data_IF_233317452624
#
_entry.id   IF_233317452624
#
_cell.length_a   1.000
_cell.length_b   1.000
_cell.length_c   1.000
_cell.angle_alpha   90.00
_cell.angle_beta   90.00
_cell.angle_gamma   90.00
#
_symmetry.space_group_name_H-M   'P 1'
#
loop_
_entity.id
_entity.type
_entity.pdbx_description
1 polymer ?
#
# COMPACT_ATOMS: atom_id res chain seq x y z
N UNK A 1 3.09 1.81 -15.85
CA UNK A 1 2.41 0.71 -16.25
C UNK A 1 0.73 1.03 -16.10
N UNK A 2 -0.18 0.37 -17.20
CA UNK A 2 -1.69 -0.04 -16.72
C UNK A 2 -2.21 -1.13 -17.28
N UNK A 3 -3.26 -1.48 -17.12
CA UNK A 3 -3.90 -2.74 -17.95
C UNK A 3 -3.73 -2.90 -19.59
N UNK A 4 -3.73 -1.97 -20.11
CA UNK A 4 -3.13 -2.23 -21.53
C UNK A 4 -1.80 -1.94 -21.83
N UNK A 5 -1.02 -2.34 -23.12
CA UNK A 5 0.12 -1.96 -23.42
C UNK A 5 -0.05 -1.06 -23.90
N UNK A 6 1.01 -0.02 -23.75
CA UNK A 6 1.47 1.61 -24.44
C UNK A 6 0.24 2.26 -23.74
N UNK A 7 -0.68 2.47 -22.64
CA UNK A 7 -1.29 2.90 -22.27
C UNK A 7 -0.62 4.36 -20.81
N UNK A 8 -1.00 5.30 -21.11
CA UNK A 8 -0.98 5.86 -19.36
C UNK A 8 -0.48 5.24 -18.26
N UNK A 9 0.19 5.45 -17.19
CA UNK A 9 0.24 5.07 -16.22
C UNK A 9 -0.56 5.26 -15.23
N UNK A 10 -1.10 4.27 -14.24
CA UNK A 10 -1.84 5.08 -13.03
C UNK A 10 -0.86 4.09 -11.16
N UNK A 11 -1.28 4.79 -10.45
CA UNK A 11 -0.26 4.40 -9.16
C UNK A 11 -1.01 3.18 -9.01
N UNK A 12 -2.20 2.80 -8.63
CA UNK A 12 -1.89 1.24 -8.25
C UNK A 12 -1.50 0.17 -8.99
N UNK A 13 -1.59 0.13 -10.31
CA UNK A 13 -0.46 -1.12 -10.80
C UNK A 13 1.16 -0.77 -11.35
N UNK A 14 1.61 0.79 -10.61
CA UNK A 14 3.01 0.89 -10.77
C UNK A 14 3.47 0.14 -9.27
N UNK A 15 2.26 0.60 -8.17
CA UNK A 15 2.14 -0.30 -6.52
C UNK A 15 2.95 -1.28 -7.15
N UNK A 16 1.97 -2.64 -7.36
CA UNK A 16 1.90 -3.77 -7.75
C UNK A 16 3.44 -4.65 -7.98
N UNK A 17 3.58 -3.64 -9.54
CA UNK A 17 4.81 -4.13 -10.31
C UNK A 17 5.99 -3.56 -9.87
N UNK A 18 6.13 -2.20 -9.00
CA UNK A 18 7.78 -2.14 -7.89
C UNK A 18 7.26 -3.05 -6.94
N UNK A 19 6.82 -3.41 -6.34
CA UNK A 19 6.71 -4.87 -5.42
C UNK A 19 7.31 -5.55 -5.90
N UNK A 20 6.83 -6.37 -7.10
CA UNK A 20 7.19 -7.24 -8.49
C UNK A 20 8.95 -6.59 -8.31
N UNK A 21 9.46 -6.11 -8.59
CA UNK A 21 10.26 -5.63 -8.87
C UNK A 21 11.19 -5.41 -8.06
N UNK A 22 10.72 -5.08 -6.65
CA UNK A 22 11.73 -5.25 -5.65
C UNK A 22 12.10 -6.61 -5.10
N UNK A 23 11.07 -7.91 -4.75
CA UNK A 23 10.78 -8.80 -5.01
C UNK A 23 11.94 -10.03 -5.58
N UNK A 24 11.86 -9.32 -7.10
CA UNK A 24 12.84 -10.23 -7.66
C UNK A 24 14.02 -9.53 -7.44
N UNK A 25 14.40 -8.22 -7.44
CA UNK A 25 15.97 -7.82 -6.93
C UNK A 25 16.68 -8.22 -5.70
N UNK A 26 15.45 -8.65 -4.60
CA UNK A 26 15.48 -9.46 -3.61
C UNK A 26 16.22 -10.49 -3.57
N UNK A 27 15.55 -11.31 -4.44
CA UNK A 27 15.87 -12.69 -5.21
C UNK A 27 17.19 -12.61 -6.10
N UNK A 28 17.73 -11.77 -6.54
CA UNK A 28 19.18 -11.46 -7.72
C UNK A 28 18.94 -11.28 -8.71
N UNK A 29 17.67 -11.56 -9.11
CA UNK A 29 17.15 -11.07 -10.60
C UNK A 29 17.51 -9.53 -10.94
N UNK A 30 18.04 -9.76 -12.26
CA UNK A 30 18.12 -8.28 -12.78
C UNK A 30 17.04 -7.55 -13.08
N UNK A 31 16.79 -6.20 -12.67
CA UNK A 31 15.84 -5.47 -12.82
C UNK A 31 16.83 -4.24 -13.53
N UNK A 32 16.35 -4.10 -14.67
CA UNK A 32 17.09 -2.98 -15.61
C UNK A 32 16.86 -1.51 -15.15
N UNK A 33 17.90 -0.98 -15.15
CA UNK A 33 17.70 0.61 -14.56
C UNK A 33 16.95 1.18 -15.11
N UNK A 34 16.85 1.31 -16.46
CA UNK A 34 15.75 2.05 -17.24
C UNK A 34 14.43 1.82 -16.74
N UNK A 35 13.99 0.63 -16.03
CA UNK A 35 12.23 0.06 -15.93
C UNK A 35 12.64 1.16 -14.33
N UNK A 36 13.36 1.43 -13.29
CA UNK A 36 13.76 2.18 -12.39
C UNK A 36 13.06 3.49 -12.49
N UNK A 37 14.38 4.24 -13.45
CA UNK A 37 14.02 5.54 -13.92
C UNK A 37 12.23 5.79 -14.10
N UNK A 38 12.30 5.15 -15.62
CA UNK A 38 11.05 5.50 -15.64
C UNK A 38 9.36 5.09 -14.75
N UNK A 39 9.78 4.18 -13.44
CA UNK A 39 8.88 4.01 -12.07
C UNK A 39 8.97 5.21 -11.63
N UNK A 40 10.37 6.12 -11.42
CA UNK A 40 10.58 6.96 -10.56
C UNK A 40 9.54 8.50 -11.61
N UNK A 41 10.16 8.59 -12.50
CA UNK A 41 9.16 9.82 -13.30
C UNK A 41 7.91 9.65 -13.58
N UNK A 42 7.27 8.64 -13.29
CA UNK A 42 5.92 8.55 -13.14
C UNK A 42 5.59 8.85 -11.99
N UNK A 43 5.90 8.35 -10.84
CA UNK A 43 5.74 9.01 -9.68
C UNK A 43 5.91 10.37 -9.32
N UNK A 44 6.75 10.98 -9.81
CA UNK A 44 7.14 12.67 -10.07
C UNK A 44 5.65 13.13 -10.83
N UNK A 45 5.25 12.53 -11.83
CA UNK A 45 4.26 12.84 -12.59
C UNK A 45 2.84 12.89 -11.70
N UNK A 46 2.39 12.20 -10.73
CA UNK A 46 1.58 11.84 -10.24
C UNK A 46 1.75 12.41 -8.75
N UNK A 47 2.72 12.84 -8.24
CA UNK A 47 2.84 13.54 -6.71
C UNK A 47 2.72 15.26 -6.90
N UNK A 48 2.22 15.27 -5.58
CA UNK A 48 1.51 16.66 -5.26
C UNK A 48 2.12 16.64 -3.49
N UNK A 49 2.58 18.52 -3.47
CA UNK A 49 3.14 18.60 -2.03
C UNK A 49 4.32 17.82 -1.62
N UNK A 50 4.96 17.34 -2.60
CA UNK A 50 6.13 16.59 -2.04
C UNK A 50 5.85 15.10 -0.99
N UNK A 51 5.03 14.60 -1.54
CA UNK A 51 4.27 13.60 -0.16
C UNK A 51 2.68 12.88 -0.66
N UNK A 52 1.97 13.57 -1.78
CA UNK A 52 0.81 13.05 -1.50
C UNK A 52 0.68 12.49 -3.22
N UNK A 53 0.12 11.55 -3.57
CA UNK A 53 0.10 11.08 -4.58
C UNK A 53 -1.35 11.22 -5.17
N UNK A 54 -1.88 10.97 -6.52
CA UNK A 54 -2.96 11.21 -7.26
C UNK A 54 -3.04 9.61 -7.92
N UNK A 55 -4.17 9.38 -8.53
CA UNK A 55 -4.09 7.94 -9.42
C UNK A 55 -3.26 8.26 -10.61
N UNK A 56 -3.66 8.97 -11.59
CA UNK A 56 -3.22 9.30 -12.68
C UNK A 56 -2.51 10.58 -13.48
N UNK A 57 -2.81 11.54 -12.38
CA UNK A 57 -2.25 12.86 -12.11
C UNK A 57 -2.09 13.22 -10.82
N UNK A 58 -1.40 14.54 -10.73
CA UNK A 58 -1.10 14.95 -8.99
C UNK A 58 -1.97 15.02 -8.16
N UNK A 59 -2.34 14.64 -7.44
CA UNK A 59 -3.33 14.55 -6.15
C UNK A 59 -2.92 14.03 -4.65
N UNK A 60 -3.95 14.10 -3.99
CA UNK A 60 -4.26 13.35 -2.55
C UNK A 60 -5.16 12.56 -2.13
N UNK A 61 -4.86 11.75 -3.12
CA UNK A 61 -5.85 10.09 -2.50
C UNK A 61 -5.10 9.60 -1.23
N UNK A 62 -6.04 8.76 -0.56
CA UNK A 62 -5.61 7.95 0.67
C UNK A 62 -5.10 6.82 0.03
N UNK A 63 -5.50 5.97 -0.42
CA UNK A 63 -4.68 4.99 -1.14
C UNK A 63 -3.56 5.25 -2.16
N UNK A 64 -3.48 5.84 -2.83
CA UNK A 64 -2.72 6.42 -4.14
C UNK A 64 -1.32 6.62 -3.45
N UNK A 65 -1.78 7.65 -1.90
CA UNK A 65 -0.29 8.06 -1.23
C UNK A 65 0.13 7.01 -0.70
N UNK A 66 -0.69 6.06 -0.01
CA UNK A 66 -0.11 5.34 0.72
C UNK A 66 0.80 3.97 -0.48
N UNK A 67 0.16 3.95 -1.55
CA UNK A 67 0.96 2.80 -2.73
C UNK A 67 2.46 4.25 -3.09
N UNK A 68 2.56 5.37 -3.17
CA UNK A 68 3.13 6.04 -3.85
C UNK A 68 4.34 6.25 -2.62
N UNK A 69 4.44 6.41 -1.36
CA UNK A 69 4.93 6.22 -0.56
C UNK A 69 5.85 4.95 -0.49
N UNK A 70 4.89 4.09 -0.54
CA UNK A 70 6.09 2.36 -0.37
C UNK A 70 6.66 2.30 -1.63
N UNK A 71 6.45 2.83 -2.61
CA UNK A 71 7.16 3.12 -3.56
C UNK A 71 8.55 3.52 -3.72
N UNK A 72 8.68 5.20 -3.23
CA UNK A 72 9.24 5.48 -2.98
C UNK A 72 10.41 5.17 -1.73
N UNK A 73 9.86 4.66 -0.37
CA UNK A 73 10.73 3.59 0.25
C UNK A 73 11.18 2.67 -0.48
N UNK A 74 10.93 1.91 -1.32
CA UNK A 74 11.21 1.11 -2.08
C UNK A 74 12.66 1.18 -3.10
N UNK A 75 12.41 2.82 -3.82
CA UNK A 75 13.19 3.48 -4.73
C UNK A 75 14.60 3.75 -3.74
N UNK A 76 14.18 3.52 -2.59
CA UNK A 76 15.32 4.62 -1.42
C UNK A 76 15.21 5.74 -0.95
N UNK A 77 13.90 6.29 -0.74
CA UNK A 77 13.59 7.20 0.28
C UNK A 77 14.10 6.77 1.65
N UNK A 78 14.51 7.23 2.63
CA UNK A 78 15.06 6.67 3.62
C UNK A 78 13.88 7.50 4.58
N UNK A 79 13.31 7.15 6.07
CA UNK A 79 12.50 7.76 7.05
C UNK A 79 13.27 9.66 7.15
N UNK A 80 14.32 9.82 7.14
CA UNK A 80 14.56 11.25 7.52
C UNK A 80 14.12 12.21 5.88
N UNK A 81 13.63 11.66 4.73
CA UNK A 81 13.12 11.99 3.72
C UNK A 81 12.25 12.91 4.02
N UNK A 82 11.57 14.30 3.55
CA UNK A 82 10.77 15.08 4.25
C UNK A 82 9.64 14.84 3.40
N UNK A 83 9.27 14.15 2.14
CA UNK A 83 7.70 13.57 1.94
C UNK A 83 7.50 12.56 2.51
N UNK A 84 8.51 11.20 3.06
CA UNK A 84 8.09 10.15 3.62
C UNK A 84 7.86 10.81 5.30
N UNK A 85 8.37 11.25 5.69
CA UNK A 85 7.97 12.15 7.15
C UNK A 85 6.34 12.88 6.96
N UNK A 86 6.01 13.54 6.07
CA UNK A 86 4.97 14.43 5.96
C UNK A 86 3.84 13.20 5.61
N UNK A 87 4.18 12.38 4.77
CA UNK A 87 3.18 11.40 4.43
C UNK A 87 2.83 10.16 5.52
N UNK A 88 3.89 10.06 6.19
CA UNK A 88 3.30 8.74 7.09
C UNK A 88 2.81 9.75 8.40
N UNK A 89 2.90 11.00 8.54
CA UNK A 89 2.23 11.96 9.15
C UNK A 89 0.76 11.73 8.82
N UNK A 90 0.42 12.38 7.36
CA UNK A 90 -0.67 12.01 7.02
C UNK A 90 -1.32 10.98 7.15
N UNK A 91 -0.94 9.70 6.54
CA UNK A 91 -1.37 8.38 6.79
C UNK A 91 -1.45 7.83 8.84
N UNK A 92 -0.91 8.47 9.53
CA UNK A 92 -0.94 8.35 10.88
C UNK A 92 -2.23 8.96 11.72
N UNK A 93 -2.28 10.11 10.59
CA UNK A 93 -3.44 11.00 11.14
C UNK A 93 -4.73 10.32 10.33
N UNK A 94 -4.58 10.01 9.78
CA UNK A 94 -5.76 9.49 8.57
C UNK A 94 -6.48 7.92 9.59
N UNK A 95 -5.48 7.34 9.69
CA UNK A 95 -5.50 5.87 10.68
C UNK A 95 -6.29 4.96 10.06
N UNK A 96 -6.35 3.88 10.33
CA UNK A 96 -7.07 2.40 9.17
C UNK A 96 -8.31 2.81 9.06
N UNK A 97 -8.37 2.30 7.61
CA UNK A 97 -10.09 2.59 7.06
C UNK A 97 -11.10 1.44 7.45
N UNK A 98 -12.29 2.13 7.70
CA UNK A 98 -12.88 0.69 8.28
C UNK A 98 -13.43 0.13 6.91
N UNK A 99 -13.21 0.39 5.61
CA UNK A 99 -13.93 0.49 4.40
C UNK A 99 -13.04 0.36 3.06
N UNK A 100 -11.77 0.33 3.45
CA UNK A 100 -10.93 0.52 1.93
C UNK A 100 -9.64 -0.80 2.64
N UNK A 101 -9.62 -1.71 2.38
CA UNK A 101 -9.02 -2.71 2.64
C UNK A 101 -7.23 -2.76 1.89
N UNK A 102 -7.46 -2.04 0.53
CA UNK A 102 -6.70 -1.95 -0.25
C UNK A 102 -5.23 -0.73 0.55
N UNK A 103 -5.95 0.26 0.74
CA UNK A 103 -5.58 1.25 1.59
C UNK A 103 -4.57 1.18 2.51
N UNK A 104 -5.59 0.46 3.61
CA UNK A 104 -4.95 -0.63 4.77
C UNK A 104 -3.89 -1.34 4.45
N UNK A 105 -3.94 -2.58 3.27
CA UNK A 105 -2.65 -2.73 3.18
C UNK A 105 -1.15 -1.89 2.91
N UNK A 106 -1.32 -1.21 1.92
CA UNK A 106 -0.50 -0.68 1.83
C UNK A 106 0.08 0.38 2.57
N UNK A 107 -0.76 1.39 3.75
CA UNK A 107 -0.83 2.15 4.62
C UNK A 107 0.44 1.07 5.91
N UNK A 108 -0.08 0.09 6.26
CA UNK A 108 -0.13 -0.59 7.00
C UNK A 108 1.73 -1.03 6.71
N UNK A 109 2.45 -1.40 5.64
CA UNK A 109 3.58 -1.50 4.87
C UNK A 109 4.00 -0.29 5.46
N UNK A 110 3.80 0.81 4.87
CA UNK A 110 4.58 2.05 4.86
C UNK A 110 4.67 2.06 6.48
N UNK A 111 3.92 2.21 7.50
CA UNK A 111 3.54 2.07 8.78
C UNK A 111 4.76 1.16 9.33
N UNK A 112 4.88 0.03 9.35
CA UNK A 112 6.05 -0.82 9.22
C UNK A 112 7.25 -0.73 8.94
N UNK A 113 7.55 0.11 7.60
CA UNK A 113 8.88 0.68 7.34
C UNK A 113 9.16 1.79 8.00
N UNK A 114 8.18 2.88 8.28
CA UNK A 114 8.63 3.61 8.89
C UNK A 114 8.97 3.40 10.60
N UNK A 115 8.43 2.54 11.19
CA UNK A 115 8.78 1.77 12.71
C UNK A 115 8.29 3.07 13.52
N UNK A 116 8.64 3.00 14.62
CA UNK A 116 8.59 3.95 15.96
C UNK A 116 7.38 4.05 16.33
N UNK A 117 6.91 5.21 17.16
CA UNK A 117 5.60 5.24 18.02
C UNK A 117 4.25 5.34 16.74
N UNK A 118 4.80 5.89 15.57
CA UNK A 118 3.19 6.08 14.64
C UNK A 118 3.21 4.72 13.95
N UNK A 119 4.28 3.54 13.69
CA UNK A 119 3.73 2.36 13.70
C UNK A 119 2.95 1.87 14.95
N UNK A 120 4.02 1.67 16.58
CA UNK A 120 2.62 0.95 17.30
C UNK A 120 0.96 1.16 17.57
N UNK A 121 1.27 2.84 17.15
CA UNK A 121 -0.10 3.31 17.29
C UNK A 121 -1.25 2.95 16.15
N UNK A 122 -0.55 2.85 14.97
CA UNK A 122 -1.52 2.14 13.51
C UNK A 122 -1.43 0.63 14.42
N UNK A 123 0.05 -0.16 14.60
CA UNK A 123 -0.43 -1.72 14.50
C UNK A 123 -1.53 -2.31 15.53
N UNK A 124 -1.41 -1.64 16.79
CA UNK A 124 -2.63 -1.66 17.88
C UNK A 124 -3.81 -1.46 16.99
N UNK A 125 -4.57 -0.51 16.17
CA UNK A 125 -5.50 -0.14 15.97
C UNK A 125 -6.00 -1.31 14.32
N UNK A 126 -4.84 -1.52 13.67
CA UNK A 126 -5.08 -2.40 12.54
C UNK A 126 -5.52 -3.61 12.97
N UNK A 127 -4.60 -4.23 13.62
CA UNK A 127 -4.81 -5.72 14.58
C UNK A 127 -5.21 -5.69 14.75
N UNK A 128 -6.45 -5.06 15.75
CA UNK A 128 -7.20 -5.35 16.64
C UNK A 128 -8.78 -5.31 15.46
N UNK A 129 -8.68 -4.81 15.00
CA UNK A 129 -9.74 -4.35 13.84
C UNK A 129 -10.03 -5.59 12.84
N UNK A 130 -8.86 -6.01 12.53
CA UNK A 130 -8.71 -7.51 12.03
C UNK A 130 -9.46 -8.77 12.55
N UNK A 131 -8.73 -8.62 14.02
CA UNK A 131 -9.31 -9.70 14.80
C UNK A 131 -10.57 -9.57 15.15
N UNK A 132 -10.65 -8.76 15.63
CA UNK A 132 -12.39 -8.59 15.84
C UNK A 132 -13.59 -8.72 14.73
N UNK A 133 -12.93 -8.16 13.66
CA UNK A 133 -13.91 -8.43 12.38
C UNK A 133 -13.92 -9.77 11.41
N UNK A 134 -13.11 -10.49 11.79
CA UNK A 134 -13.06 -11.80 11.63
C UNK A 134 -14.15 -12.28 11.64
N UNK A 135 -14.86 -13.35 10.56
CA UNK A 135 -15.69 -14.77 10.98
C UNK A 135 -15.46 -15.32 11.57
N UNK A 136 -16.77 -15.46 12.68
CA UNK A 136 -16.74 -16.51 13.93
C UNK A 136 -16.85 -17.64 13.57
N UNK A 137 -18.10 -17.63 12.85
CA UNK A 137 -19.36 -18.53 12.82
C UNK A 137 -19.36 -19.21 11.24
N UNK A 138 -19.95 -20.52 11.28
CA UNK A 138 -20.33 -21.18 9.89
C UNK A 138 -19.28 -21.09 8.95
N UNK A 139 -19.35 -21.70 7.84
CA UNK A 139 -18.90 -21.33 6.37
C UNK A 139 -17.73 -20.37 6.26
N UNK A 140 -17.94 -18.99 6.65
CA UNK A 140 -17.63 -17.97 6.94
C UNK A 140 -16.23 -17.56 7.91
N UNK A 141 -16.26 -18.65 9.12
CA UNK A 141 -15.00 -19.09 10.06
C UNK A 141 -13.76 -18.60 9.14
N UNK A 142 -13.16 -17.62 10.06
CA UNK A 142 -11.44 -17.58 9.98
C UNK A 142 -11.48 -16.26 8.88
N UNK A 143 -12.28 -16.01 7.77
CA UNK A 143 -12.54 -15.02 6.71
C UNK A 143 -12.70 -13.50 6.83
N UNK A 144 -12.58 -12.54 6.11
CA UNK A 144 -12.86 -11.22 6.02
C UNK A 144 -14.03 -10.65 5.33
N UNK A 145 -14.79 -9.89 5.49
CA UNK A 145 -15.24 -9.26 4.58
C UNK A 145 -15.95 -7.73 4.72
N UNK A 146 -15.39 -7.18 3.77
CA UNK A 146 -15.92 -5.41 3.92
C UNK A 146 -16.79 -5.48 3.01
N UNK A 147 -17.99 -5.02 3.42
CA UNK A 147 -19.13 -4.53 2.54
C UNK A 147 -18.85 -3.06 2.00
N UNK A 148 -19.10 -3.08 1.13
CA UNK A 148 -18.69 -1.21 0.81
C UNK A 148 -17.43 -0.95 -0.11
N UNK A 149 -16.60 -2.27 -0.02
CA UNK A 149 -14.90 -1.90 -0.49
C UNK A 149 -15.06 -1.73 -1.78
N UNK A 150 -14.21 -0.97 -2.37
CA UNK A 150 -14.12 -0.82 -3.96
C UNK A 150 -13.62 -2.63 -4.32
N UNK A 151 -12.72 -3.42 -3.98
CA UNK A 151 -12.16 -4.53 -3.84
C UNK A 151 -13.04 -5.67 -3.88
N UNK A 152 -13.96 -5.29 -2.60
CA UNK A 152 -15.04 -6.51 -2.38
C UNK A 152 -15.62 -6.54 -3.05
N UNK A 153 -16.40 -5.57 -3.46
CA UNK A 153 -17.32 -5.86 -4.76
C UNK A 153 -17.20 -6.86 -5.64
N UNK A 154 -15.98 -6.81 -6.57
CA UNK A 154 -15.35 -7.38 -7.40
C UNK A 154 -14.89 -8.71 -7.15
N UNK A 155 -13.76 -8.84 -5.95
CA UNK A 155 -12.86 -10.13 -5.79
C UNK A 155 -13.62 -10.80 -4.23
N UNK A 156 -14.77 -9.89 -3.67
CA UNK A 156 -15.40 -10.87 -2.71
C UNK A 156 -14.57 -10.97 -1.44
N UNK A 157 -15.18 -12.06 -0.98
CA UNK A 157 -14.95 -12.08 0.29
C UNK A 157 -13.59 -12.83 0.32
N UNK A 158 -12.82 -13.58 -0.68
CA UNK A 158 -11.29 -14.20 -0.89
C UNK A 158 -10.70 -12.72 -1.19
N UNK A 159 -10.67 -11.88 -1.51
CA UNK A 159 -10.09 -10.55 -1.78
C UNK A 159 -9.69 -10.24 -0.03
N UNK A 160 -11.15 -9.70 0.43
CA UNK A 160 -10.38 -9.16 1.78
C UNK A 160 -9.66 -10.15 2.41
N UNK A 161 -9.79 -11.46 2.63
CA UNK A 161 -9.17 -12.43 3.50
C UNK A 161 -7.66 -12.20 2.83
N UNK A 162 -7.69 -12.49 1.56
CA UNK A 162 -5.78 -12.08 1.11
C UNK A 162 -5.76 -11.09 1.36
N UNK A 163 -6.27 -9.75 1.43
CA UNK A 163 -5.49 -8.38 1.96
C UNK A 163 -5.34 -8.55 3.21
N UNK A 164 -6.32 -8.92 4.13
CA UNK A 164 -6.48 -9.24 5.54
C UNK A 164 -5.29 -10.05 6.27
N UNK A 165 -5.01 -10.78 5.76
CA UNK A 165 -3.88 -11.97 5.83
C UNK A 165 -2.59 -11.48 6.08
N UNK A 166 -2.47 -10.91 4.54
CA UNK A 166 -1.24 -9.98 4.22
C UNK A 166 -0.81 -8.62 5.26
N UNK A 167 -2.08 -8.09 5.25
CA UNK A 167 -1.93 -7.36 6.64
C UNK A 167 -1.22 -7.61 7.60
N UNK A 168 -1.87 -8.75 8.18
CA UNK A 168 -1.09 -9.44 9.20
C UNK A 168 0.07 -10.27 9.64
N UNK A 169 0.51 -10.17 8.26
CA UNK A 169 1.68 -11.53 8.10
C UNK A 169 2.99 -9.75 7.49
N UNK A 170 2.47 -8.50 7.66
CA UNK A 170 3.38 -7.27 7.51
C UNK A 170 4.72 -7.64 8.23
N UNK A 171 5.17 -8.44 9.44
CA UNK A 171 6.11 -8.45 10.59
C UNK A 171 6.92 -9.29 9.73
N UNK A 172 6.61 -10.36 8.90
CA UNK A 172 7.70 -11.23 8.23
C UNK A 172 8.26 -11.29 6.44
N UNK A 173 7.27 -9.55 6.19
CA UNK A 173 7.76 -9.43 4.88
C UNK A 173 8.68 -8.09 4.65
N UNK A 174 10.48 -8.50 5.19
CA UNK A 174 11.17 -7.11 5.25
C UNK A 174 12.70 -8.30 4.92
#
# INVERSE_FOLDING_TARGET
WRYGPRTPGDTSVVGWQLMALKSGHMAYLQVPPATIVGANKFLDSVMSDYAYYGYTDPGRGQATTAIGLLCRMYLGWKKDHPGVEKGIQYLSQTGPSAGNMYYNYYATQCMRHYEGEMWDKWNVKMRDSLVNSQGKNGHEKGSWHMKGDHGSERGGRLYCTSMATMILEVYYRH
#
